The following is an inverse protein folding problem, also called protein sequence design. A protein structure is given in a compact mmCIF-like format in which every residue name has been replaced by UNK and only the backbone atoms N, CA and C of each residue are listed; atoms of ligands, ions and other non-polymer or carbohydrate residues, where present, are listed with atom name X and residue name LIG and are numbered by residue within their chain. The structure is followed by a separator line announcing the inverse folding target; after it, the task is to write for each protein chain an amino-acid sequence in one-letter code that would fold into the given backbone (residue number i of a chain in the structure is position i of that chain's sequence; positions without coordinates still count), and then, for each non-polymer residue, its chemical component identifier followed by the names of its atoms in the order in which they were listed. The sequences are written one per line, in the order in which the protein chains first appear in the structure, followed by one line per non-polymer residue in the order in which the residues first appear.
data_IF_265781120250
#
_entry.id   IF_265781120250
#
_cell.length_a   1.000
_cell.length_b   1.000
_cell.length_c   1.000
_cell.angle_alpha   90.00
_cell.angle_beta   90.00
_cell.angle_gamma   90.00
#
_symmetry.space_group_name_H-M   'P 1'
#
loop_
_entity.id
_entity.type
_entity.pdbx_description
1 polymer ?
#
# COMPACT_ATOMS: atom_id res chain seq x y z
N UNK A 1 -24.80 43.40 16.72
CA UNK A 1 -24.24 42.06 16.11
C UNK A 1 -22.81 43.08 15.50
N UNK A 2 -21.81 43.25 16.19
CA UNK A 2 -20.50 44.34 15.44
C UNK A 2 -19.85 43.53 14.50
N UNK A 3 -19.38 44.14 13.49
CA UNK A 3 -18.94 43.14 12.61
C UNK A 3 -17.15 43.80 13.01
N UNK A 4 -16.25 42.94 13.01
CA UNK A 4 -14.85 43.20 13.09
C UNK A 4 -14.51 43.77 12.11
N UNK A 5 -13.36 45.41 12.53
CA UNK A 5 -12.30 46.04 11.81
C UNK A 5 -11.80 44.64 10.75
N UNK A 6 -11.83 45.28 9.15
CA UNK A 6 -10.74 44.99 8.41
C UNK A 6 -9.10 44.58 8.90
N UNK A 7 -8.70 45.37 9.92
CA UNK A 7 -7.46 45.33 10.46
C UNK A 7 -7.18 44.49 11.20
N UNK A 8 -8.26 43.53 12.17
CA UNK A 8 -8.37 42.69 12.68
C UNK A 8 -8.22 41.28 11.99
N UNK A 9 -9.23 41.39 10.95
CA UNK A 9 -9.59 39.79 9.72
C UNK A 9 -8.03 40.00 9.33
N UNK A 10 -7.24 41.03 9.03
CA UNK A 10 -6.28 40.69 8.45
C UNK A 10 -5.21 40.14 9.40
N UNK A 11 -5.06 40.46 10.52
CA UNK A 11 -4.29 40.22 11.91
C UNK A 11 -4.43 38.62 12.27
N UNK A 12 -5.77 38.02 11.78
CA UNK A 12 -5.97 36.47 12.38
C UNK A 12 -5.27 35.97 10.86
N UNK A 13 -5.94 36.38 9.81
CA UNK A 13 -5.24 35.76 8.57
C UNK A 13 -4.13 35.39 8.25
N UNK A 14 -3.01 36.69 8.68
CA UNK A 14 -1.64 36.66 9.02
C UNK A 14 -1.14 35.40 10.10
N UNK A 15 -1.87 35.46 11.23
CA UNK A 15 -1.52 34.24 12.42
C UNK A 15 -1.73 33.02 11.57
N UNK A 16 -2.88 32.90 10.57
CA UNK A 16 -2.73 31.26 10.71
C UNK A 16 -2.33 30.91 9.80
N UNK A 17 -1.39 31.83 8.72
CA UNK A 17 -0.84 31.30 7.56
C UNK A 17 0.96 31.43 8.26
N UNK A 18 1.12 32.16 9.16
CA UNK A 18 2.49 31.59 10.24
C UNK A 18 2.31 29.96 11.05
N UNK A 19 1.26 30.17 11.08
CA UNK A 19 1.09 28.05 12.33
C UNK A 19 1.05 26.97 11.48
N UNK A 20 1.16 27.37 9.65
CA UNK A 20 1.28 26.14 9.05
C UNK A 20 2.55 25.96 8.45
N UNK A 21 3.58 25.75 9.03
CA UNK A 21 4.75 25.08 9.12
C UNK A 21 4.89 23.81 9.00
N UNK A 22 4.38 23.17 7.72
CA UNK A 22 4.73 21.97 7.50
C UNK A 22 6.00 21.43 8.48
N UNK A 23 5.98 20.90 9.57
CA UNK A 23 7.15 20.05 10.25
C UNK A 23 7.75 19.16 9.60
N UNK A 24 8.37 19.32 8.27
CA UNK A 24 9.28 18.00 7.84
C UNK A 24 10.16 17.82 8.83
N UNK A 25 9.48 16.14 9.50
CA UNK A 25 10.35 15.79 10.03
C UNK A 25 11.20 14.96 9.19
N UNK A 26 12.75 15.08 9.07
CA UNK A 26 13.59 14.80 8.33
C UNK A 26 13.64 13.09 8.85
N UNK A 27 12.69 12.24 7.99
CA UNK A 27 13.01 10.56 8.03
C UNK A 27 14.23 10.13 8.24
N UNK A 28 14.42 9.48 9.16
CA UNK A 28 15.60 9.21 9.59
C UNK A 28 15.92 7.37 8.86
N UNK A 29 17.13 7.71 8.00
CA UNK A 29 17.53 6.08 7.44
C UNK A 29 17.28 5.39 8.27
N UNK A 30 16.79 3.96 8.10
CA UNK A 30 17.23 2.61 8.90
C UNK A 30 19.06 2.47 8.76
N UNK A 31 19.50 1.75 9.86
CA UNK A 31 20.55 0.88 9.74
C UNK A 31 20.38 0.26 8.33
N UNK A 32 22.09 0.09 7.92
CA UNK A 32 22.34 -1.00 6.63
C UNK A 32 21.73 -2.30 6.71
N UNK A 33 21.77 -3.06 8.08
CA UNK A 33 21.63 -4.61 8.24
C UNK A 33 19.97 -4.63 8.07
N UNK A 34 19.40 -3.55 8.57
CA UNK A 34 18.19 -3.57 8.76
C UNK A 34 17.41 -3.40 7.11
N UNK A 35 17.64 -2.15 6.29
CA UNK A 35 17.55 -1.84 5.12
C UNK A 35 17.67 -3.50 4.39
N UNK A 36 19.19 -3.98 4.23
CA UNK A 36 19.28 -5.00 3.37
C UNK A 36 18.51 -6.10 3.51
N UNK A 37 18.30 -6.14 5.33
CA UNK A 37 17.36 -7.98 5.51
C UNK A 37 16.02 -7.22 4.67
N UNK A 38 15.44 -6.09 4.82
CA UNK A 38 13.98 -5.57 4.53
C UNK A 38 13.73 -5.82 2.87
N UNK A 39 15.10 -5.26 2.55
CA UNK A 39 15.12 -5.29 1.10
C UNK A 39 14.96 -7.21 0.49
N UNK A 40 15.93 -7.87 1.01
CA UNK A 40 16.15 -9.13 0.74
C UNK A 40 14.78 -10.03 1.01
N UNK A 41 13.76 -9.32 1.56
CA UNK A 41 12.53 -9.80 1.92
C UNK A 41 11.35 -9.97 0.88
N UNK A 42 11.87 -8.17 0.20
CA UNK A 42 10.76 -7.90 -0.74
C UNK A 42 11.30 -8.55 -2.31
N UNK A 43 12.12 -8.46 -2.26
CA UNK A 43 13.03 -9.78 -3.38
C UNK A 43 13.30 -10.67 -3.63
N UNK A 44 12.80 -11.73 -2.35
CA UNK A 44 12.78 -12.96 -1.80
C UNK A 44 11.15 -13.65 -3.13
N UNK A 45 11.64 -14.12 -4.41
CA UNK A 45 10.80 -14.78 -5.26
C UNK A 45 10.69 -15.92 -4.55
N UNK A 46 11.39 -16.46 -3.36
CA UNK A 46 11.07 -17.53 -3.41
C UNK A 46 9.75 -17.90 -1.64
N UNK A 47 8.92 -16.61 -1.18
CA UNK A 47 8.11 -15.96 -0.44
C UNK A 47 6.53 -16.21 -1.41
N UNK A 48 7.10 -15.74 -2.27
CA UNK A 48 5.79 -15.44 -3.34
C UNK A 48 5.55 -17.22 -4.61
N UNK A 49 6.94 -17.39 -4.02
CA UNK A 49 6.83 -19.24 -5.28
C UNK A 49 5.37 -19.98 -5.11
N UNK A 50 5.17 -19.60 -4.09
CA UNK A 50 3.59 -20.60 -3.37
C UNK A 50 2.48 -20.00 -3.77
N UNK A 51 2.45 -18.37 -4.34
CA UNK A 51 1.32 -17.94 -4.71
C UNK A 51 1.19 -18.33 -6.09
N UNK A 52 -0.03 -19.29 -6.14
CA UNK A 52 -0.74 -19.91 -7.33
C UNK A 52 -1.90 -19.50 -7.66
N UNK A 53 -2.43 -18.79 -9.10
CA UNK A 53 -3.34 -19.11 -9.45
C UNK A 53 -4.36 -19.88 -9.26
N UNK A 54 -5.52 -20.10 -8.30
CA UNK A 54 -6.08 -21.29 -7.95
C UNK A 54 -7.15 -22.36 -9.16
N UNK A 55 -6.57 -22.16 -10.26
CA UNK A 55 -7.49 -22.91 -11.43
C UNK A 55 -6.51 -22.94 -12.59
N UNK A 56 -5.52 -22.36 -12.59
CA UNK A 56 -4.40 -22.67 -13.61
C UNK A 56 -3.09 -23.00 -13.35
N UNK A 57 -2.81 -24.07 -13.26
CA UNK A 57 -0.95 -23.93 -12.83
C UNK A 57 0.31 -23.18 -13.07
N UNK A 58 -0.62 -21.72 -13.86
CA UNK A 58 0.41 -20.10 -14.06
C UNK A 58 0.62 -19.84 -12.77
N UNK A 59 1.97 -19.72 -12.24
CA UNK A 59 2.48 -19.53 -10.94
C UNK A 59 2.74 -17.86 -11.43
N UNK A 60 2.20 -17.01 -10.53
CA UNK A 60 2.96 -15.29 -10.67
C UNK A 60 4.25 -15.47 -11.08
N UNK A 61 5.11 -14.76 -12.00
CA UNK A 61 6.15 -14.80 -12.32
C UNK A 61 6.40 -13.77 -10.89
N UNK A 62 6.49 -13.19 -9.96
CA UNK A 62 6.66 -12.46 -9.36
C UNK A 62 7.87 -12.65 -8.74
N UNK A 63 9.15 -11.30 -9.16
CA UNK A 63 10.35 -11.86 -8.27
C UNK A 63 10.97 -10.62 -6.98
N UNK A 64 9.79 -9.93 -7.10
CA UNK A 64 9.78 -9.13 -5.98
C UNK A 64 8.42 -8.78 -5.96
N UNK A 65 7.92 -8.17 -4.18
CA UNK A 65 6.46 -8.02 -3.81
C UNK A 65 6.13 -6.56 -4.88
N UNK A 66 6.81 -6.17 -5.37
CA UNK A 66 6.22 -4.64 -5.81
C UNK A 66 5.99 -5.21 -7.53
N UNK A 67 6.74 -5.97 -8.21
CA UNK A 67 5.92 -6.85 -9.81
C UNK A 67 4.82 -6.76 -9.68
N UNK A 68 4.20 -6.78 -8.74
CA UNK A 68 2.20 -6.61 -8.38
C UNK A 68 1.93 -5.62 -9.15
N UNK A 69 2.29 -4.18 -9.21
CA UNK A 69 1.68 -3.33 -9.52
C UNK A 69 1.87 -3.11 -11.07
N UNK A 70 2.68 -4.29 -11.80
CA UNK A 70 2.82 -4.09 -13.13
C UNK A 70 1.68 -4.93 -13.38
N UNK A 71 0.63 -5.67 -12.92
CA UNK A 71 -0.59 -6.61 -13.38
C UNK A 71 -1.38 -6.05 -14.06
N UNK A 72 -2.07 -6.39 -14.93
CA UNK A 72 -3.42 -5.99 -14.98
C UNK A 72 -4.13 -6.51 -14.19
N UNK A 73 -5.23 -5.78 -14.15
CA UNK A 73 -6.68 -5.63 -13.21
C UNK A 73 -7.23 -6.95 -12.75
N UNK A 74 -7.06 -8.32 -13.65
CA UNK A 74 -7.59 -9.45 -13.51
C UNK A 74 -6.61 -10.45 -12.82
N UNK A 75 -4.86 -9.70 -13.13
CA UNK A 75 -4.00 -11.05 -12.33
C UNK A 75 -4.04 -10.36 -10.95
N UNK A 76 -3.79 -8.95 -10.75
CA UNK A 76 -4.23 -8.11 -9.54
C UNK A 76 -4.80 -8.91 -8.59
N UNK A 77 -6.44 -8.80 -9.12
CA UNK A 77 -7.72 -9.34 -8.60
C UNK A 77 -7.01 -10.72 -8.14
N UNK A 78 -6.29 -11.60 -9.43
CA UNK A 78 -6.30 -13.07 -8.77
C UNK A 78 -5.00 -13.22 -7.26
N UNK A 79 -4.27 -12.35 -7.68
CA UNK A 79 -2.88 -12.54 -6.40
C UNK A 79 -3.81 -11.89 -5.28
N UNK A 80 -4.72 -11.15 -5.12
CA UNK A 80 -5.30 -10.61 -3.98
C UNK A 80 -6.16 -11.65 -3.43
N UNK A 81 -6.99 -12.35 -4.48
CA UNK A 81 -7.67 -13.20 -3.80
C UNK A 81 -7.10 -14.76 -3.56
N UNK A 82 -5.88 -14.58 -3.32
CA UNK A 82 -5.27 -15.92 -3.59
C UNK A 82 -4.56 -15.83 -1.54
N UNK A 83 -4.83 -16.32 -0.67
CA UNK A 83 -4.47 -16.74 0.30
C UNK A 83 -2.79 -16.88 0.56
N UNK A 84 -2.48 -17.84 -0.73
CA UNK A 84 -1.10 -18.23 -0.52
C UNK A 84 -0.30 -16.85 -1.18
N UNK A 85 -0.76 -15.90 -1.57
CA UNK A 85 0.01 -14.43 -1.77
C UNK A 85 -0.41 -13.33 -0.83
N UNK A 86 -1.36 -13.16 -0.67
CA UNK A 86 -1.55 -12.04 0.54
C UNK A 86 -1.02 -12.81 2.04
N UNK A 87 -0.34 -13.52 2.23
CA UNK A 87 -0.09 -14.22 3.72
C UNK A 87 1.33 -13.69 4.01
N UNK A 88 2.47 -13.93 2.63
CA UNK A 88 3.43 -13.15 2.70
C UNK A 88 3.83 -12.18 2.74
N UNK A 89 3.00 -11.50 1.92
CA UNK A 89 2.71 -9.82 2.19
C UNK A 89 2.10 -9.27 3.46
N UNK A 90 1.23 -9.81 3.83
CA UNK A 90 0.57 -9.74 5.26
C UNK A 90 1.69 -10.03 6.47
N UNK A 91 2.99 -10.81 6.70
CA UNK A 91 3.96 -10.91 7.17
C UNK A 91 4.94 -9.87 7.16
N UNK A 92 5.49 -9.47 6.09
CA UNK A 92 6.18 -8.46 5.34
C UNK A 92 5.61 -6.85 6.95
N UNK A 93 4.19 -6.91 6.04
CA UNK A 93 3.30 -5.38 7.11
C UNK A 93 3.97 -5.33 8.42
N UNK A 94 4.52 -6.62 9.10
CA UNK A 94 4.56 -6.72 10.84
C UNK A 94 6.00 -6.82 10.78
N UNK A 95 6.67 -6.76 9.79
CA UNK A 95 8.29 -7.15 9.87
C UNK A 95 8.91 -5.59 9.68
N UNK A 96 8.28 -5.02 8.55
CA UNK A 96 9.00 -3.60 7.86
C UNK A 96 8.84 -2.79 9.44
N UNK A 97 10.23 -2.17 9.17
CA UNK A 97 10.35 -1.04 10.30
C UNK A 97 9.19 -0.03 10.10
N UNK A 98 8.16 0.94 10.84
CA UNK A 98 7.47 2.24 10.62
C UNK A 98 8.07 3.24 10.81
N UNK A 99 9.75 3.29 11.58
CA UNK A 99 9.91 4.61 12.52
C UNK A 99 11.28 5.07 11.35
N UNK A 100 11.65 4.43 9.98
CA UNK A 100 12.86 5.33 9.16
C UNK A 100 12.39 4.63 8.07
N UNK A 101 13.43 5.05 7.20
CA UNK A 101 12.94 5.40 5.88
C UNK A 101 14.21 3.84 5.59
N UNK A 102 13.74 3.12 4.26
CA UNK A 102 14.73 2.39 3.46
C UNK A 102 15.28 2.36 2.24
N UNK A 103 16.71 2.64 2.23
CA UNK A 103 16.99 2.46 1.00
C UNK A 103 16.33 1.44 -0.16
N UNK A 104 15.86 1.51 -1.43
CA UNK A 104 14.87 0.76 -1.81
C UNK A 104 15.30 0.94 -3.53
N UNK A 105 15.99 -0.07 -3.96
CA UNK A 105 16.85 0.57 -5.76
C UNK A 105 17.00 1.65 -5.24
N UNK A 106 17.91 2.25 -4.41
CA UNK A 106 18.75 4.06 -4.65
C UNK A 106 17.60 4.95 -4.38
N UNK A 107 16.55 4.42 -3.59
CA UNK A 107 16.24 5.81 -3.08
C UNK A 107 15.23 5.39 -1.80
N UNK A 108 15.21 6.76 -0.85
CA UNK A 108 14.90 6.64 0.50
C UNK A 108 13.34 6.11 0.44
N UNK A 109 12.75 4.70 0.91
CA UNK A 109 11.51 4.72 1.15
C UNK A 109 10.58 4.63 2.41
N UNK A 110 9.19 4.97 2.76
CA UNK A 110 8.48 4.70 4.19
C UNK A 110 8.24 3.26 2.92
N UNK A 111 9.11 1.70 2.87
CA UNK A 111 8.12 0.70 2.91
C UNK A 111 7.15 0.15 3.72
N UNK A 112 7.59 0.90 4.62
CA UNK A 112 6.18 -0.05 5.43
C UNK A 112 4.50 0.64 5.09
N UNK A 113 4.60 2.01 5.11
CA UNK A 113 3.59 2.89 4.02
C UNK A 113 3.65 2.44 2.60
N UNK A 114 4.40 1.98 1.76
CA UNK A 114 4.35 1.47 0.73
C UNK A 114 3.66 -0.07 0.43
N UNK A 115 3.89 -0.88 1.42
CA UNK A 115 3.20 -2.47 1.40
C UNK A 115 2.38 -2.27 2.24
N UNK A 116 1.71 -1.18 2.93
CA UNK A 116 0.50 -1.16 3.69
C UNK A 116 -0.61 -0.65 2.47
N UNK A 117 -0.18 0.31 1.97
CA UNK A 117 -0.78 0.87 0.55
C UNK A 117 -1.36 -0.19 -0.10
N UNK A 118 -0.47 -0.95 -0.73
CA UNK A 118 -0.40 -2.40 -1.53
C UNK A 118 -1.60 -3.27 -1.06
N UNK A 119 -1.63 -3.69 0.73
CA UNK A 119 -2.54 -4.66 0.89
C UNK A 119 -3.64 -3.92 1.17
N UNK A 120 -4.23 -2.47 1.82
CA UNK A 120 -5.34 -1.93 1.33
C UNK A 120 -5.97 -2.08 -0.31
N UNK A 121 -5.14 -1.42 -1.13
CA UNK A 121 -5.38 -2.40 -2.65
C UNK A 121 -5.78 -3.19 -3.11
N UNK A 122 -5.44 -4.37 -2.50
CA UNK A 122 -5.93 -5.60 -2.39
C UNK A 122 -7.42 -6.08 -1.70
N UNK A 123 -7.38 -5.33 -0.60
CA UNK A 123 -8.43 -5.99 0.17
C UNK A 123 -9.65 -5.41 -0.12
N UNK A 124 -9.38 -3.85 -1.03
CA UNK A 124 -10.90 -2.89 -1.61
C UNK A 124 -11.04 -4.27 -3.09
N UNK A 125 -9.78 -4.14 -4.09
CA UNK A 125 -10.51 -4.61 -4.71
C UNK A 125 -11.00 -6.17 -5.20
N UNK A 126 -10.79 -6.86 -3.64
CA UNK A 126 -11.20 -8.17 -3.06
C UNK A 126 -12.55 -8.29 -3.16
N UNK A 127 -13.23 -7.11 -2.26
CA UNK A 127 -14.00 -6.79 -1.87
C UNK A 127 -15.43 -5.68 -3.12
N UNK A 128 -14.45 -5.04 -4.19
CA UNK A 128 -15.39 -4.41 -5.18
C UNK A 128 -15.91 -5.86 -5.83
N UNK A 129 -14.92 -6.56 -6.31
CA UNK A 129 -15.28 -7.71 -7.42
C UNK A 129 -16.31 -9.03 -6.66
N UNK A 130 -16.32 -9.11 -5.20
CA UNK A 130 -16.78 -10.42 -4.49
C UNK A 130 -18.33 -9.18 -4.51
N UNK A 131 -18.74 -7.97 -4.29
CA UNK A 131 -19.96 -7.45 -4.50
C UNK A 131 -20.71 -7.33 -6.01
N UNK A 132 -19.77 -7.43 -6.78
CA UNK A 132 -19.69 -7.43 -8.38
C UNK A 132 -20.66 -9.11 -8.90
N UNK A 133 -19.55 -9.81 -8.38
CA UNK A 133 -19.96 -11.50 -8.14
C UNK A 133 -21.43 -11.72 -7.48
N UNK A 134 -22.08 -10.89 -6.62
CA UNK A 134 -22.82 -11.00 -5.63
C UNK A 134 -24.21 -10.29 -6.67
N UNK A 135 -24.24 -9.40 -7.24
CA UNK A 135 -24.75 -8.37 -8.05
C UNK A 135 -25.06 -9.05 -9.35
N UNK A 136 -23.93 -10.00 -9.67
CA UNK A 136 -24.12 -10.89 -10.68
C UNK A 136 -25.01 -12.32 -10.40
N UNK A 137 -24.66 -12.54 -9.66
CA UNK A 137 -25.79 -13.81 -8.94
C UNK A 137 -27.30 -13.47 -8.93
N UNK A 138 -27.28 -12.34 -8.37
CA UNK A 138 -29.07 -11.98 -8.06
C UNK A 138 -29.63 -11.48 -9.39
N UNK A 139 -28.93 -10.87 -10.45
CA UNK A 139 -29.78 -10.65 -11.41
C UNK A 139 -30.02 -12.15 -12.20
N UNK A 140 -29.17 -12.99 -12.29
CA UNK A 140 -29.22 -14.35 -12.67
C UNK A 140 -30.51 -15.43 -12.57
N UNK A 141 -30.54 -15.13 -10.84
CA UNK A 141 -31.69 -15.80 -10.05
C UNK A 141 -32.86 -15.14 -10.38
N UNK A 142 -33.02 -13.67 -10.99
CA UNK A 142 -34.04 -12.89 -11.15
C UNK A 142 -34.88 -12.61 -12.59
N UNK A 143 -34.22 -13.11 -13.53
CA UNK A 143 -34.57 -13.58 -14.86
C UNK A 143 -35.14 -14.72 -15.32
#
# INVERSE_FOLDING_TARGET
MSVPSSAAVRAIALVLLAVYIPTIVASVKCPDDISDHVQSKLDDATLFSTCSTGKADARFAVTSLFDVLDFSDQRFLMFCRSSSCVKPMQSLLHRIPTNCLIDYHGSARNLSEDVTTLYHKCAETTATADLADEEHLYRYFLD
#
